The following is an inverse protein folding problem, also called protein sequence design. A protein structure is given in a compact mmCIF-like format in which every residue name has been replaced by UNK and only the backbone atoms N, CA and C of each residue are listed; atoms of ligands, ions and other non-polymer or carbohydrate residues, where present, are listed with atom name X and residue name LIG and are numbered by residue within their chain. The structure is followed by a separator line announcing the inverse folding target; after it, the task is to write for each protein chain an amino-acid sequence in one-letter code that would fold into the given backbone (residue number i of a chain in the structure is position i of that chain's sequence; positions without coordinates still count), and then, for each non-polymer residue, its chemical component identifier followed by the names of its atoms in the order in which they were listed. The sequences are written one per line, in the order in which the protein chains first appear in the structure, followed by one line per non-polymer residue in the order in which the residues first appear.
data_IF_313303212841
#
_entry.id   IF_313303212841
#
_cell.length_a   1.000
_cell.length_b   1.000
_cell.length_c   1.000
_cell.angle_alpha   90.00
_cell.angle_beta   90.00
_cell.angle_gamma   90.00
#
_symmetry.space_group_name_H-M   'P 1'
#
loop_
_entity.id
_entity.type
_entity.pdbx_description
1 polymer ?
#
# COMPACT_ATOMS: atom_id res chain seq x y z
N UNK A 1 -22.50 -22.55 -12.90
CA UNK A 1 -21.81 -22.10 -13.59
C UNK A 1 -20.76 -20.86 -12.86
N UNK A 2 -21.28 -19.97 -11.61
CA UNK A 2 -20.36 -19.38 -10.84
C UNK A 2 -19.13 -20.28 -10.52
N UNK A 3 -19.01 -21.52 -10.26
CA UNK A 3 -17.63 -22.15 -10.07
C UNK A 3 -16.51 -22.36 -11.28
N UNK A 4 -17.10 -22.20 -12.33
CA UNK A 4 -16.63 -22.84 -13.32
C UNK A 4 -15.48 -21.12 -13.75
N UNK A 5 -16.55 -20.46 -13.83
CA UNK A 5 -15.48 -18.98 -13.75
C UNK A 5 -14.59 -18.32 -12.39
N UNK A 6 -14.52 -19.19 -11.27
CA UNK A 6 -14.18 -18.92 -10.33
C UNK A 6 -12.59 -19.47 -10.36
N UNK A 7 -12.74 -21.28 -10.78
CA UNK A 7 -11.09 -21.62 -11.37
C UNK A 7 -10.52 -21.19 -12.28
N UNK A 8 -10.94 -20.72 -13.46
CA UNK A 8 -10.48 -20.36 -14.56
C UNK A 8 -10.23 -18.89 -14.08
N UNK A 9 -10.30 -18.57 -13.05
CA UNK A 9 -10.08 -16.82 -12.67
C UNK A 9 -8.50 -17.30 -11.58
N UNK A 10 -8.83 -18.12 -11.14
CA UNK A 10 -7.65 -19.17 -9.99
C UNK A 10 -6.46 -19.58 -10.60
N UNK A 11 -6.82 -19.98 -12.18
CA UNK A 11 -5.93 -20.61 -12.84
C UNK A 11 -5.10 -19.86 -13.40
N UNK A 12 -6.00 -18.73 -14.06
CA UNK A 12 -4.97 -17.40 -14.56
C UNK A 12 -4.34 -16.73 -13.73
N UNK A 13 -4.62 -16.50 -12.73
CA UNK A 13 -4.07 -15.38 -11.45
C UNK A 13 -2.75 -16.30 -11.61
N UNK A 14 -2.68 -17.56 -10.96
CA UNK A 14 -1.79 -18.86 -10.64
C UNK A 14 -0.57 -18.15 -12.19
N UNK A 15 -1.31 -18.86 -13.68
CA UNK A 15 0.10 -18.54 -14.38
C UNK A 15 0.49 -17.42 -14.12
N UNK A 16 0.35 -16.14 -14.21
CA UNK A 16 0.22 -14.86 -13.91
C UNK A 16 1.09 -14.71 -12.62
N UNK A 17 1.30 -15.32 -11.54
CA UNK A 17 2.26 -15.61 -10.38
C UNK A 17 3.31 -15.67 -10.89
N UNK A 18 3.69 -16.59 -11.62
CA UNK A 18 4.43 -17.06 -11.92
C UNK A 18 5.06 -16.66 -13.65
N UNK A 19 4.45 -16.18 -14.49
CA UNK A 19 4.99 -15.67 -15.67
C UNK A 19 4.81 -14.01 -16.08
N UNK A 20 4.31 -13.56 -15.18
CA UNK A 20 3.78 -12.21 -15.21
C UNK A 20 4.82 -11.17 -15.03
N UNK A 21 4.76 -9.93 -15.41
CA UNK A 21 5.72 -8.81 -15.20
C UNK A 21 5.70 -8.42 -13.47
N UNK A 22 6.74 -7.83 -13.19
CA UNK A 22 6.59 -7.81 -11.21
C UNK A 22 5.15 -7.21 -11.33
N UNK A 23 4.69 -6.10 -11.92
CA UNK A 23 3.42 -5.62 -11.47
C UNK A 23 2.31 -6.55 -11.32
N UNK A 24 2.20 -7.05 -12.74
CA UNK A 24 0.89 -8.51 -12.55
C UNK A 24 1.16 -9.42 -11.74
N UNK A 25 2.61 -10.01 -11.43
CA UNK A 25 2.86 -10.79 -10.05
C UNK A 25 2.60 -10.18 -9.03
N UNK A 26 2.45 -9.18 -8.52
CA UNK A 26 2.09 -8.89 -7.45
C UNK A 26 0.78 -8.81 -7.32
N UNK A 27 -0.14 -7.95 -8.14
CA UNK A 27 -1.54 -7.65 -8.33
C UNK A 27 -2.38 -9.43 -8.07
N UNK A 28 -1.34 -10.10 -9.17
CA UNK A 28 -1.75 -11.67 -9.07
C UNK A 28 -1.70 -12.70 -7.59
N UNK A 29 -0.33 -12.28 -6.98
CA UNK A 29 -0.41 -12.49 -5.75
C UNK A 29 -1.75 -12.16 -4.48
N UNK A 30 -1.74 -10.77 -4.50
CA UNK A 30 -2.91 -9.95 -3.75
C UNK A 30 -4.77 -10.96 -4.43
N UNK A 31 -4.61 -10.87 -5.69
CA UNK A 31 -5.52 -11.48 -6.10
C UNK A 31 -5.88 -13.02 -5.76
N UNK A 32 -4.69 -13.88 -5.82
CA UNK A 32 -4.97 -15.02 -5.36
C UNK A 32 -5.54 -15.18 -3.57
N UNK A 33 -4.42 -14.45 -2.66
CA UNK A 33 -4.87 -14.24 -1.71
C UNK A 33 -6.27 -13.46 -0.88
N UNK A 34 -6.93 -12.69 -1.81
CA UNK A 34 -8.36 -12.48 -1.64
C UNK A 34 -9.21 -13.61 -2.42
N UNK A 35 -9.16 -14.20 -3.02
CA UNK A 35 -9.49 -15.27 -4.03
C UNK A 35 -10.07 -16.42 -3.17
N UNK A 36 -9.04 -16.85 -2.36
CA UNK A 36 -8.75 -17.79 -1.18
C UNK A 36 -9.64 -17.63 -0.03
N UNK A 37 -9.98 -15.82 0.49
CA UNK A 37 -10.10 -15.13 1.69
C UNK A 37 -11.74 -15.91 1.02
N UNK A 38 -12.08 -14.90 0.46
CA UNK A 38 -13.35 -14.01 -0.17
C UNK A 38 -14.24 -14.98 -0.91
N UNK A 39 -13.81 -15.39 -1.74
CA UNK A 39 -14.75 -16.24 -2.79
C UNK A 39 -14.44 -17.92 -2.77
N UNK A 40 -13.37 -18.48 -2.33
CA UNK A 40 -13.23 -19.67 -2.53
C UNK A 40 -14.11 -20.50 -1.31
N UNK A 41 -15.32 -21.22 -2.08
CA UNK A 41 -16.12 -22.57 -0.67
C UNK A 41 -15.09 -23.06 0.23
N UNK A 42 -15.11 -23.22 1.49
CA UNK A 42 -14.26 -23.59 2.97
C UNK A 42 -14.10 -25.11 2.41
N UNK A 43 -14.76 -25.81 1.77
CA UNK A 43 -14.86 -26.86 1.15
C UNK A 43 -13.46 -27.20 0.59
N UNK A 44 -12.93 -26.36 -0.38
CA UNK A 44 -12.40 -26.66 -1.41
C UNK A 44 -10.88 -25.95 -1.17
N UNK A 45 -11.11 -24.94 0.04
CA UNK A 45 -9.73 -24.00 0.22
C UNK A 45 -8.58 -24.61 0.29
N UNK A 46 -8.54 -25.85 1.14
CA UNK A 46 -7.29 -26.25 1.02
C UNK A 46 -6.88 -27.34 0.14
N UNK A 47 -7.47 -27.76 -0.62
CA UNK A 47 -7.07 -28.56 -2.17
C UNK A 47 -6.82 -27.51 -3.04
N UNK A 48 -7.70 -26.28 -2.87
CA UNK A 48 -7.00 -25.02 -4.33
C UNK A 48 -5.76 -24.61 -3.28
N UNK A 49 -5.20 -24.25 -2.23
CA UNK A 49 -4.03 -24.28 -1.80
C UNK A 49 -3.41 -24.72 -2.17
N UNK A 50 -3.40 -26.54 -2.06
CA UNK A 50 -2.35 -27.53 -1.87
C UNK A 50 -2.07 -27.50 -3.26
N UNK A 51 -2.84 -27.07 -4.41
CA UNK A 51 -2.73 -27.80 -5.87
C UNK A 51 -1.29 -26.21 -6.52
N UNK A 52 -1.14 -25.36 -5.39
CA UNK A 52 -0.44 -23.98 -5.71
C UNK A 52 1.32 -24.20 -5.96
N UNK A 53 1.87 -23.85 -6.67
CA UNK A 53 3.87 -24.09 -6.60
C UNK A 53 3.79 -23.90 -5.49
N UNK A 54 4.97 -24.19 -4.68
CA UNK A 54 5.45 -24.77 -3.24
C UNK A 54 5.61 -23.54 -2.92
N UNK A 55 6.37 -22.77 -4.09
CA UNK A 55 6.79 -20.88 -3.84
C UNK A 55 5.62 -20.05 -3.60
N UNK A 56 4.60 -19.97 -4.52
CA UNK A 56 3.37 -19.60 -4.56
C UNK A 56 2.61 -19.60 -2.98
N UNK A 57 2.99 -20.83 -2.55
CA UNK A 57 2.43 -21.28 -1.23
C UNK A 57 2.95 -20.73 -0.36
N UNK A 58 4.42 -20.24 -0.40
CA UNK A 58 5.22 -19.45 0.84
C UNK A 58 4.96 -18.20 1.02
N UNK A 59 4.80 -17.84 -0.38
CA UNK A 59 4.70 -16.68 -0.37
C UNK A 59 3.18 -16.43 0.04
N UNK A 60 2.25 -16.81 -0.15
CA UNK A 60 0.87 -16.31 0.00
C UNK A 60 0.76 -16.90 1.78
N UNK A 61 1.43 -18.03 2.38
CA UNK A 61 1.05 -17.95 3.62
C UNK A 61 2.06 -16.61 4.39
N UNK A 62 2.89 -16.20 3.81
CA UNK A 62 3.55 -14.85 4.51
C UNK A 62 2.77 -14.04 4.80
N UNK A 63 2.46 -13.53 3.12
CA UNK A 63 1.34 -12.54 2.59
C UNK A 63 0.33 -12.43 3.62
N UNK A 64 -0.36 -13.58 3.90
CA UNK A 64 -1.58 -13.45 4.91
C UNK A 64 -1.30 -12.88 6.23
N UNK A 65 -0.67 -12.84 6.84
CA UNK A 65 -0.14 -12.09 7.95
C UNK A 65 0.11 -10.92 7.87
N UNK A 66 1.14 -10.53 6.35
CA UNK A 66 1.37 -9.02 6.72
C UNK A 66 0.98 -8.36 6.28
N UNK A 67 0.06 -8.90 5.18
CA UNK A 67 -1.24 -8.24 4.29
C UNK A 67 -2.30 -7.34 4.62
N UNK A 68 -2.72 -8.48 5.86
CA UNK A 68 -4.07 -7.92 6.77
C UNK A 68 -3.53 -7.23 7.79
N UNK A 69 -2.06 -7.18 8.02
CA UNK A 69 -1.61 -6.15 9.26
C UNK A 69 -2.61 -4.83 9.09
N UNK A 70 -3.45 -4.46 10.37
CA UNK A 70 -3.95 -3.38 10.22
C UNK A 70 -4.12 -2.99 12.02
N UNK A 71 -4.95 -1.93 11.88
CA UNK A 71 -5.65 -0.55 13.18
C UNK A 71 -6.46 -1.82 13.72
N UNK A 72 -6.10 -2.12 14.92
CA UNK A 72 -6.99 -2.86 15.85
C UNK A 72 -6.98 -2.29 17.06
N UNK A 73 -6.92 -0.79 17.19
CA UNK A 73 -7.63 0.09 18.38
C UNK A 73 -7.20 1.24 17.80
N UNK A 74 -7.85 2.55 18.62
CA UNK A 74 -7.93 4.41 18.36
C UNK A 74 -8.78 4.02 17.03
N UNK A 75 -9.61 3.86 17.22
CA UNK A 75 -10.71 3.66 15.76
C UNK A 75 -11.53 2.62 15.64
N UNK A 76 -12.13 2.59 14.51
CA UNK A 76 -13.18 1.62 14.63
C UNK A 76 -13.24 1.44 12.99
N UNK A 77 -14.02 0.24 12.62
CA UNK A 77 -14.07 0.10 10.73
C UNK A 77 -15.86 0.14 10.75
N UNK A 78 -16.28 1.16 9.49
CA UNK A 78 -17.60 1.25 9.26
C UNK A 78 -18.24 -0.02 8.95
N UNK A 79 -17.55 -1.18 8.78
CA UNK A 79 -18.21 -2.36 8.52
C UNK A 79 -16.88 -3.44 8.72
N UNK A 80 -17.05 -4.67 8.07
CA UNK A 80 -16.25 -5.93 8.09
C UNK A 80 -14.54 -5.19 7.79
N UNK A 81 -13.90 -5.44 8.54
CA UNK A 81 -12.63 -4.99 8.75
C UNK A 81 -11.82 -5.63 7.48
N UNK A 82 -11.05 -4.34 6.86
CA UNK A 82 -9.81 -4.73 5.70
C UNK A 82 -10.78 -4.64 4.58
N UNK A 83 -11.90 -4.47 4.53
CA UNK A 83 -13.05 -4.11 3.52
C UNK A 83 -14.24 -3.24 3.88
N UNK A 84 -13.91 -2.11 4.10
CA UNK A 84 -14.70 -0.96 5.28
C UNK A 84 -13.66 0.15 5.05
N UNK A 85 -14.33 1.29 5.74
CA UNK A 85 -13.55 2.25 6.07
C UNK A 85 -12.74 2.78 7.48
N UNK A 86 -11.50 2.85 7.78
CA UNK A 86 -10.72 3.11 9.02
C UNK A 86 -11.38 4.44 9.19
N UNK A 87 -11.78 4.60 10.60
CA UNK A 87 -12.31 5.93 10.99
C UNK A 87 -11.07 6.29 12.32
N UNK A 88 -10.36 6.38 12.37
CA UNK A 88 -9.36 6.76 13.83
C UNK A 88 -10.49 7.73 14.78
N UNK A 89 -9.88 7.51 16.00
CA UNK A 89 -10.59 8.30 17.14
C UNK A 89 -10.10 9.54 17.27
N UNK A 90 -11.07 10.54 17.22
CA UNK A 90 -10.85 12.15 16.99
C UNK A 90 -10.47 12.60 18.41
N UNK A 91 -10.07 11.62 19.47
CA UNK A 91 -9.75 12.61 20.61
C UNK A 91 -8.51 11.37 21.04
N UNK A 92 -7.60 10.50 19.94
CA UNK A 92 -6.57 9.90 20.44
C UNK A 92 -5.44 10.61 19.16
N UNK A 93 -3.93 10.88 20.34
CA UNK A 93 -2.83 11.42 19.83
C UNK A 93 -2.62 10.44 19.39
N UNK A 94 -1.49 10.06 17.92
CA UNK A 94 -0.95 9.16 17.26
C UNK A 94 0.51 9.70 17.63
N UNK A 95 1.03 8.48 17.43
CA UNK A 95 2.67 8.68 18.27
C UNK A 95 3.64 9.40 17.21
N UNK A 96 4.62 10.18 17.68
CA UNK A 96 5.29 10.38 16.27
C UNK A 96 6.55 9.21 16.01
N UNK A 97 5.81 8.52 15.57
CA UNK A 97 6.95 7.85 14.64
C UNK A 97 7.74 7.87 13.46
N UNK A 98 8.93 8.16 13.07
CA UNK A 98 9.36 8.34 12.04
C UNK A 98 9.10 10.28 11.33
N UNK A 99 8.93 10.81 12.03
CA UNK A 99 8.27 12.44 11.94
C UNK A 99 6.59 12.32 11.75
N UNK A 100 6.24 11.39 11.86
CA UNK A 100 4.45 10.82 11.11
C UNK A 100 3.51 12.05 12.06
N UNK A 101 4.46 12.23 13.25
CA UNK A 101 3.07 13.40 14.20
C UNK A 101 4.14 14.48 14.92
N UNK A 102 4.52 15.15 14.38
CA UNK A 102 5.90 16.38 14.83
C UNK A 102 4.98 17.37 15.78
N UNK A 103 3.74 17.70 15.74
CA UNK A 103 3.12 18.39 16.51
C UNK A 103 2.20 17.85 17.60
N UNK A 104 2.26 16.68 17.56
CA UNK A 104 1.65 15.88 18.96
C UNK A 104 -0.53 16.14 18.59
N UNK A 105 -0.18 16.50 16.84
CA UNK A 105 -1.93 16.14 16.70
C UNK A 105 -2.86 15.67 16.99
N UNK A 106 -3.87 15.41 17.77
CA UNK A 106 -5.00 14.45 17.26
C UNK A 106 -5.42 14.09 16.16
N UNK A 107 -6.16 13.13 16.16
CA UNK A 107 -6.83 12.70 14.63
C UNK A 107 -7.80 13.34 14.42
N UNK A 108 -8.25 13.94 15.31
CA UNK A 108 -9.61 15.40 15.05
C UNK A 108 -8.57 16.73 14.24
N UNK A 109 -7.54 17.18 14.92
CA UNK A 109 -6.78 18.15 13.83
C UNK A 109 -6.09 17.55 12.93
N UNK A 110 -6.16 16.31 13.19
CA UNK A 110 -5.05 15.83 11.11
C UNK A 110 -5.86 15.80 10.38
N UNK A 111 -7.37 14.99 10.68
CA UNK A 111 -8.67 14.83 9.85
C UNK A 111 -9.38 16.51 9.39
N UNK A 112 -9.36 17.80 10.48
CA UNK A 112 -9.43 19.16 9.91
C UNK A 112 -8.23 19.36 9.14
N UNK A 113 -7.05 19.25 9.09
CA UNK A 113 -5.81 19.83 8.37
C UNK A 113 -6.14 19.41 6.89
N UNK A 114 -6.15 18.00 6.92
CA UNK A 114 -6.19 17.56 5.86
C UNK A 114 -7.33 17.24 5.08
N UNK A 115 -8.32 17.79 5.09
CA UNK A 115 -10.25 16.91 4.93
C UNK A 115 -10.16 15.86 4.75
N UNK A 116 -9.57 15.05 5.74
CA UNK A 116 -9.60 13.50 5.89
C UNK A 116 -10.61 13.15 7.04
N UNK A 117 -11.44 11.94 6.77
CA UNK A 117 -12.59 11.56 7.50
C UNK A 117 -11.95 10.23 7.75
N UNK A 118 -11.51 9.66 6.84
CA UNK A 118 -11.28 8.16 7.32
C UNK A 118 -10.41 6.93 5.56
N UNK A 119 -9.75 6.25 5.83
CA UNK A 119 -9.53 5.58 4.80
C UNK A 119 -10.10 4.32 4.99
N UNK A 120 -10.23 4.21 3.04
CA UNK A 120 -10.72 3.37 2.70
C UNK A 120 -9.86 1.99 2.74
N UNK A 121 -10.41 0.89 2.72
CA UNK A 121 -9.48 -0.55 2.54
C UNK A 121 -10.02 -1.41 2.09
N UNK A 122 -9.72 -1.95 0.89
CA UNK A 122 -10.75 -2.39 0.10
C UNK A 122 -10.29 -3.93 -0.32
N UNK A 123 -10.42 -5.01 0.49
CA UNK A 123 -10.05 -6.54 0.82
C UNK A 123 -8.36 -6.29 1.07
N UNK A 124 -8.17 -5.81 2.33
CA UNK A 124 -6.96 -5.13 2.49
C UNK A 124 -5.51 -4.60 2.09
N UNK A 125 -6.23 -3.71 0.83
CA UNK A 125 -5.99 -2.74 0.67
C UNK A 125 -6.21 -1.34 1.18
N UNK A 126 -5.34 -0.76 1.42
CA UNK A 126 -5.26 1.07 1.97
C UNK A 126 -5.54 1.84 1.14
N UNK A 127 -6.64 2.69 0.42
CA UNK A 127 -6.34 3.40 -0.67
C UNK A 127 -5.73 4.85 -0.37
N UNK A 128 -4.90 5.02 -0.41
CA UNK A 128 -3.86 6.27 -0.29
C UNK A 128 -4.14 6.76 -1.97
N UNK A 129 -4.66 6.64 -2.79
CA UNK A 129 -4.98 6.94 -3.90
C UNK A 129 -5.99 8.23 -3.54
N UNK A 130 -6.57 8.04 -2.76
CA UNK A 130 -7.95 8.67 -2.51
C UNK A 130 -7.39 9.80 -1.49
N UNK A 131 -6.44 9.89 -1.07
CA UNK A 131 -5.60 11.24 0.28
C UNK A 131 -4.55 11.66 -0.99
N UNK A 132 -4.27 11.21 -2.29
CA UNK A 132 -2.75 11.61 -2.59
C UNK A 132 -2.54 12.81 -3.21
N UNK A 133 -1.51 13.26 -3.23
CA UNK A 133 -1.34 15.13 -3.75
C UNK A 133 -0.96 14.73 -4.89
N UNK A 134 -0.12 13.75 -5.48
CA UNK A 134 0.44 13.22 -6.76
C UNK A 134 0.50 11.59 -6.58
N UNK A 135 0.77 11.09 -7.77
CA UNK A 135 0.78 9.98 -8.28
C UNK A 135 2.02 10.01 -9.43
N UNK A 136 3.21 8.88 -9.22
CA UNK A 136 3.37 8.62 -10.43
C UNK A 136 3.46 7.28 -10.44
N UNK A 137 4.75 6.38 -11.95
CA UNK A 137 4.74 5.38 -11.92
C UNK A 137 6.51 5.03 -12.19
N UNK A 138 6.99 3.88 -11.68
CA UNK A 138 8.50 3.66 -11.62
C UNK A 138 8.27 2.35 -12.33
N UNK A 139 8.16 2.26 -13.68
CA UNK A 139 8.52 0.35 -14.11
C UNK A 139 9.81 0.25 -13.91
N UNK A 140 10.81 0.48 -13.49
CA UNK A 140 12.08 0.07 -12.84
C UNK A 140 11.79 0.05 -11.49
N UNK A 141 10.90 -0.02 -10.85
CA UNK A 141 10.40 -0.21 -9.44
C UNK A 141 11.30 -1.14 -8.59
N UNK A 142 11.09 -2.66 -9.26
CA UNK A 142 12.15 -3.61 -8.79
C UNK A 142 13.51 -3.69 -8.31
N UNK A 143 14.34 -2.81 -9.66
CA UNK A 143 15.68 -2.70 -9.68
C UNK A 143 15.70 -1.48 -8.68
N UNK A 144 15.43 0.05 -8.29
CA UNK A 144 15.55 0.91 -7.46
C UNK A 144 15.21 0.05 -6.34
N UNK A 145 14.09 -0.79 -5.45
CA UNK A 145 14.31 -1.73 -4.65
C UNK A 145 15.25 -2.80 -3.92
N UNK A 146 16.06 -2.89 -4.64
CA UNK A 146 17.30 -3.91 -4.68
C UNK A 146 19.04 -2.64 -4.08
N UNK A 147 18.60 -1.67 -4.11
CA UNK A 147 19.27 -0.48 -3.43
C UNK A 147 19.07 -0.70 -1.77
N UNK A 148 19.80 -0.97 -0.90
CA UNK A 148 19.55 -0.51 0.45
C UNK A 148 19.47 0.29 0.74
N UNK A 149 19.16 1.57 0.17
CA UNK A 149 19.12 2.92 0.14
C UNK A 149 17.74 3.51 -0.64
N UNK A 150 16.75 3.42 0.30
CA UNK A 150 15.42 4.09 -0.42
C UNK A 150 15.47 5.41 -0.93
N UNK A 151 16.12 6.44 -0.72
CA UNK A 151 16.32 7.57 -1.19
C UNK A 151 16.89 7.49 -2.82
N UNK A 152 17.38 6.19 -3.07
CA UNK A 152 17.22 5.92 -4.43
C UNK A 152 16.07 5.81 -5.18
N UNK A 153 15.04 5.20 -4.56
CA UNK A 153 13.75 5.09 -5.22
C UNK A 153 12.83 6.49 -4.95
N UNK A 154 12.88 7.04 -3.82
CA UNK A 154 12.27 8.46 -3.58
C UNK A 154 12.79 9.41 -4.56
N UNK A 155 14.15 9.99 -4.88
CA UNK A 155 15.21 10.24 -6.10
C UNK A 155 13.87 9.98 -7.40
N UNK A 156 14.04 8.89 -7.74
CA UNK A 156 13.94 8.43 -9.03
C UNK A 156 12.22 8.92 -9.25
N UNK A 157 11.13 8.79 -7.86
CA UNK A 157 9.70 9.43 -7.81
C UNK A 157 9.99 11.03 -7.93
N UNK A 158 10.56 11.55 -7.48
CA UNK A 158 10.93 13.15 -7.55
C UNK A 158 11.08 13.34 -9.34
N UNK A 159 11.83 12.65 -9.70
CA UNK A 159 12.63 12.86 -11.16
C UNK A 159 10.86 12.49 -11.67
N UNK A 160 10.83 11.39 -11.46
CA UNK A 160 9.23 10.95 -12.75
C UNK A 160 8.25 12.10 -12.13
N UNK A 161 8.18 12.65 -11.11
CA UNK A 161 7.30 14.26 -10.56
C UNK A 161 7.35 14.64 -11.07
N UNK A 162 8.55 15.36 -11.66
CA UNK A 162 9.41 16.49 -11.98
C UNK A 162 9.18 16.53 -13.60
N UNK A 163 9.01 15.57 -14.37
CA UNK A 163 8.82 15.32 -16.03
C UNK A 163 7.43 15.67 -15.87
N UNK A 164 6.38 15.20 -15.31
CA UNK A 164 5.30 14.79 -15.45
C UNK A 164 4.45 16.16 -15.10
N UNK A 165 5.28 17.43 -14.29
CA UNK A 165 5.35 18.14 -13.70
C UNK A 165 5.49 19.58 -14.92
N UNK A 166 6.49 19.02 -15.72
CA UNK A 166 7.08 20.16 -16.53
C UNK A 166 8.30 21.07 -15.66
N UNK A 167 8.56 20.30 -14.42
CA UNK A 167 9.36 21.11 -13.47
C UNK A 167 10.87 20.30 -12.84
N UNK A 168 11.73 21.15 -12.45
CA UNK A 168 12.67 20.84 -11.78
C UNK A 168 12.71 19.68 -10.97
N UNK A 169 13.27 18.94 -10.81
CA UNK A 169 13.58 17.94 -9.38
C UNK A 169 13.43 19.00 -7.84
N UNK A 170 14.21 19.84 -8.13
CA UNK A 170 14.32 20.82 -6.78
C UNK A 170 12.77 21.52 -5.95
N UNK A 171 12.43 22.12 -7.69
CA UNK A 171 11.08 22.48 -7.88
C UNK A 171 10.16 21.74 -7.36
N UNK A 172 10.01 20.64 -7.31
CA UNK A 172 9.35 19.17 -6.80
C UNK A 172 9.55 18.95 -5.26
N UNK A 173 10.64 18.68 -5.31
CA UNK A 173 11.23 18.65 -3.41
C UNK A 173 10.57 19.96 -2.68
N UNK A 174 10.87 21.09 -3.28
CA UNK A 174 10.11 22.27 -2.74
C UNK A 174 9.07 22.26 -2.55
N UNK A 175 8.22 21.46 -3.40
CA UNK A 175 6.24 21.30 -3.10
C UNK A 175 6.40 20.54 -1.89
N UNK A 176 6.81 19.43 -1.83
CA UNK A 176 7.44 18.74 -0.05
C UNK A 176 7.46 19.96 0.62
N UNK A 177 8.29 20.45 0.70
CA UNK A 177 8.85 21.61 1.75
C UNK A 177 8.19 22.67 1.92
N UNK A 178 7.33 23.43 1.06
CA UNK A 178 6.70 24.48 1.00
C UNK A 178 5.13 24.19 1.49
N UNK A 179 5.04 22.88 1.23
CA UNK A 179 3.94 22.16 2.17
C UNK A 179 3.51 22.45 4.03
N UNK A 180 5.18 23.02 4.32
CA UNK A 180 5.33 23.16 5.30
C UNK A 180 5.48 25.00 5.83
N UNK A 181 3.92 24.98 5.82
CA UNK A 181 3.70 26.81 6.66
C UNK A 181 4.72 26.22 8.11
N UNK A 182 5.12 26.90 8.73
CA UNK A 182 5.70 27.09 9.87
C UNK A 182 5.07 26.63 11.02
N UNK A 183 3.01 26.30 10.96
CA UNK A 183 2.40 26.77 11.90
C UNK A 183 1.90 25.19 11.84
N UNK A 184 1.47 24.41 13.01
CA UNK A 184 1.30 23.17 13.46
C UNK A 184 0.13 22.39 12.14
N UNK A 185 -0.84 23.72 12.08
CA UNK A 185 -1.87 23.29 11.23
C UNK A 185 -1.58 23.53 9.73
N UNK A 186 -0.65 24.44 9.26
CA UNK A 186 -0.05 24.75 7.97
C UNK A 186 0.89 23.63 7.09
N UNK A 187 1.61 23.15 8.50
CA UNK A 187 2.85 22.24 7.90
C UNK A 187 1.67 20.93 7.37
N UNK A 188 2.19 20.74 6.10
CA UNK A 188 1.59 19.39 5.24
C UNK A 188 2.90 18.95 5.07
N UNK A 189 3.59 17.94 6.15
CA UNK A 189 4.38 17.05 5.58
C UNK A 189 3.85 15.27 4.55
N UNK A 190 4.75 15.75 3.43
CA UNK A 190 4.39 14.48 2.75
C UNK A 190 5.41 13.41 2.50
N UNK A 191 4.61 12.13 2.23
CA UNK A 191 5.45 10.95 2.08
C UNK A 191 5.46 10.48 0.71
N UNK A 192 6.68 9.56 0.25
CA UNK A 192 5.69 8.49 -0.53
C UNK A 192 4.98 7.31 -0.26
N UNK A 193 4.04 6.90 -0.33
CA UNK A 193 3.44 5.70 -0.26
C UNK A 193 3.87 4.67 -1.65
N UNK A 194 4.67 3.56 -1.38
CA UNK A 194 4.66 2.37 -2.27
C UNK A 194 3.56 1.67 -2.42
N UNK A 195 2.90 1.71 -3.64
CA UNK A 195 1.60 0.64 -3.82
C UNK A 195 2.26 -1.01 -3.92
N UNK A 196 1.10 -1.62 -3.22
CA UNK A 196 1.55 -2.90 -3.17
C UNK A 196 1.73 -3.78 -4.74
N UNK A 197 0.76 -2.41 -5.86
CA UNK A 197 1.41 -3.23 -7.63
C UNK A 197 2.61 -3.13 -7.53
N UNK A 198 3.90 -2.85 -6.60
CA UNK A 198 5.25 -2.29 -7.52
C UNK A 198 5.88 -1.49 -8.47
N UNK A 199 5.02 -0.67 -8.56
CA UNK A 199 5.10 0.17 -9.56
C UNK A 199 4.77 1.84 -8.91
N UNK A 200 3.75 1.85 -8.61
CA UNK A 200 3.11 3.02 -8.28
C UNK A 200 3.73 3.31 -7.16
N UNK A 201 3.77 5.07 -7.15
CA UNK A 201 3.95 5.46 -6.13
C UNK A 201 2.79 6.85 -5.79
N UNK A 202 2.48 7.25 -4.60
CA UNK A 202 1.47 8.09 -4.31
C UNK A 202 2.09 9.24 -3.41
N UNK A 203 2.35 10.51 -3.42
CA UNK A 203 2.77 11.56 -2.32
C UNK A 203 1.38 11.72 -1.16
N UNK A 204 1.84 11.46 -0.29
CA UNK A 204 0.26 11.55 0.42
C UNK A 204 0.84 12.39 1.85
N UNK A 205 -0.24 12.73 2.32
CA UNK A 205 0.31 13.28 4.22
C UNK A 205 0.87 11.97 5.18
N UNK A 206 1.92 12.70 5.62
CA UNK A 206 2.79 11.92 6.12
C UNK A 206 2.24 11.83 7.64
N UNK A 207 1.00 12.76 8.13
CA UNK A 207 0.25 12.21 9.49
C UNK A 207 -0.44 11.32 9.48
N UNK A 208 -1.11 10.67 8.05
CA UNK A 208 -2.02 9.73 7.88
C UNK A 208 -1.34 8.65 7.57
N UNK A 209 -0.18 8.85 6.41
CA UNK A 209 0.65 7.29 5.60
C UNK A 209 1.25 6.61 7.03
N UNK A 210 2.13 7.92 7.85
CA UNK A 210 2.74 7.26 8.76
C UNK A 210 2.32 6.41 10.39
N UNK A 211 0.70 7.16 10.56
CA UNK A 211 0.27 6.24 11.46
C UNK A 211 -0.83 5.36 10.99
N UNK A 212 -1.28 4.88 9.49
CA UNK A 212 -2.00 3.56 9.63
C UNK A 212 -1.33 2.70 9.34
N UNK A 213 -0.95 1.30 9.42
CA UNK A 213 -0.31 0.23 9.62
C UNK A 213 -0.74 -0.21 7.98
N UNK A 214 -0.08 -0.71 7.80
CA UNK A 214 -0.38 -1.37 5.92
C UNK A 214 1.08 -2.18 5.49
N UNK A 215 0.50 -2.83 4.40
CA UNK A 215 1.45 -3.60 3.40
C UNK A 215 1.39 -2.83 2.33
N UNK A 216 2.75 -2.25 2.02
CA UNK A 216 3.40 -1.48 0.84
C UNK A 216 4.17 -2.20 -0.05
N UNK A 217 4.39 -1.44 -1.23
CA UNK A 217 5.07 -2.42 -2.94
C UNK A 217 6.61 -2.63 -2.12
N UNK A 218 7.18 -1.84 -1.27
CA UNK A 218 8.76 -2.33 -0.96
C UNK A 218 9.14 -3.49 -0.18
N UNK A 219 7.63 -4.19 0.71
CA UNK A 219 7.73 -5.58 1.27
C UNK A 219 7.06 -6.49 0.45
N UNK A 220 6.33 -5.85 -0.42
CA UNK A 220 5.94 -7.18 -1.87
C UNK A 220 6.76 -7.77 -2.46
N UNK A 221 7.51 -6.39 -3.08
CA UNK A 221 8.68 -6.62 -4.06
C UNK A 221 9.82 -7.73 -3.06
N UNK A 222 10.07 -7.35 -1.90
CA UNK A 222 11.40 -8.20 -1.02
C UNK A 222 10.48 -9.83 -0.62
N UNK A 223 9.07 -9.93 -0.60
CA UNK A 223 8.58 -10.85 -0.86
C UNK A 223 8.50 -11.73 -1.72
N UNK A 224 8.62 -11.41 -2.93
CA UNK A 224 8.22 -12.53 -4.04
C UNK A 224 9.81 -12.63 -4.33
N UNK A 225 10.79 -11.63 -3.97
CA UNK A 225 11.85 -12.26 -3.97
C UNK A 225 12.51 -13.07 -3.24
N UNK A 226 12.18 -13.19 -1.94
CA UNK A 226 12.39 -14.31 -1.14
C UNK A 226 12.06 -15.49 -1.35
N UNK A 227 10.60 -15.36 -2.35
CA UNK A 227 10.59 -16.69 -2.27
C UNK A 227 10.41 -17.10 -3.85
N UNK A 228 11.99 -16.42 -4.92
CA UNK A 228 12.22 -16.80 -6.34
C UNK A 228 10.95 -16.81 -7.03
N UNK A 229 10.25 -15.74 -6.93
CA UNK A 229 9.23 -15.01 -7.99
C UNK A 229 9.58 -13.94 -8.71
N UNK A 230 10.68 -13.32 -8.45
CA UNK A 230 11.16 -12.73 -9.25
C UNK A 230 12.68 -12.29 -9.39
#
# INVERSE_FOLDING_TARGET
MRFIVSMDKFVSQLTTVIRGSLRQKAEALVGLLTWLDYECPAAEKEGAFRSLDPRVQAALDELWEKYYARPKSNGHWTGEECNSVWIPDDDYTPPNKSYSNLHSLTWREIKRKHGFKGLKCDRGRFRFDEIAWYKVSLPNFAELVSSPNREVLHEAAFGALAQKLGKTVEEVKAIKESANDHTPMGQKNLAWHEDIDCETLYLVPQEIHGNIIHFGGVAMCQLLRKHNLI
#
